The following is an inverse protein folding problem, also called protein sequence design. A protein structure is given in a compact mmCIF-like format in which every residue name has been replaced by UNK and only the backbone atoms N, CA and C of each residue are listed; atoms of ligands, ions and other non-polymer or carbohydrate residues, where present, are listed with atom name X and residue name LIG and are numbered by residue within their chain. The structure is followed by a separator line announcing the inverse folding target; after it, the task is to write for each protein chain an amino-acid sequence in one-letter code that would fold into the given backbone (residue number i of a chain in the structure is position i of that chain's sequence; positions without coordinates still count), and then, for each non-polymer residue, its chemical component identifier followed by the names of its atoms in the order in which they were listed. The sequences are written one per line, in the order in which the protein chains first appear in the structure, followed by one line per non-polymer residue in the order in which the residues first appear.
data_IF_548136238615
#
_entry.id   IF_548136238615
#
_cell.length_a   1.000
_cell.length_b   1.000
_cell.length_c   1.000
_cell.angle_alpha   90.00
_cell.angle_beta   90.00
_cell.angle_gamma   90.00
#
_symmetry.space_group_name_H-M   'P 1'
#
loop_
_entity.id
_entity.type
_entity.pdbx_description
1 polymer ?
#
# COMPACT_ATOMS: atom_id res chain seq x y z
N UNK A 1 -13.61 1.63 -25.47
CA UNK A 1 -13.89 2.05 -24.07
C UNK A 1 -12.61 2.54 -23.01
N UNK A 2 -12.36 3.38 -22.74
CA UNK A 2 -11.86 3.36 -20.93
C UNK A 2 -12.32 3.41 -19.83
N UNK A 3 -11.56 2.05 -19.34
CA UNK A 3 -11.95 1.30 -18.55
C UNK A 3 -11.76 2.78 -17.04
N UNK A 4 -13.01 3.16 -16.36
CA UNK A 4 -12.82 4.29 -15.62
C UNK A 4 -11.57 3.07 -14.53
N UNK A 5 -10.60 3.61 -14.67
CA UNK A 5 -9.79 3.26 -13.21
C UNK A 5 -10.56 3.67 -12.30
N UNK A 6 -10.67 2.63 -11.30
CA UNK A 6 -11.43 2.96 -9.63
C UNK A 6 -10.06 3.63 -8.85
N UNK A 7 -10.68 4.96 -8.46
CA UNK A 7 -9.47 5.32 -7.47
C UNK A 7 -9.85 5.58 -6.39
N UNK A 8 -9.09 4.72 -5.65
CA UNK A 8 -9.56 4.69 -4.03
C UNK A 8 -8.29 5.92 -3.56
N UNK A 9 -8.90 6.57 -1.99
CA UNK A 9 -8.27 7.23 -1.44
C UNK A 9 -7.52 6.01 -0.03
N UNK A 10 -6.61 6.56 0.33
CA UNK A 10 -6.04 4.83 1.07
C UNK A 10 -4.97 6.43 2.53
N UNK A 11 -6.13 6.13 2.99
CA UNK A 11 -5.43 7.01 4.74
C UNK A 11 -3.91 6.42 4.94
N UNK A 12 -2.76 7.61 4.95
CA UNK A 12 -1.47 7.37 5.41
C UNK A 12 -1.19 8.13 6.84
N UNK A 13 -0.85 7.34 7.67
CA UNK A 13 -0.24 7.57 9.13
C UNK A 13 1.08 7.47 9.02
N UNK A 14 2.09 8.24 9.16
CA UNK A 14 3.73 8.13 9.35
C UNK A 14 4.14 8.25 11.10
N UNK A 15 4.49 6.79 11.03
CA UNK A 15 5.10 7.29 12.75
C UNK A 15 6.61 6.98 12.94
N UNK A 16 7.41 8.20 13.47
CA UNK A 16 8.59 8.40 13.32
C UNK A 16 9.03 7.48 14.85
N UNK A 17 10.02 6.77 14.79
CA UNK A 17 10.22 5.60 16.51
C UNK A 17 12.08 5.77 16.41
N UNK A 18 12.85 5.09 17.39
CA UNK A 18 13.67 5.14 17.49
C UNK A 18 14.96 4.18 16.59
N UNK A 19 13.82 3.43 16.19
CA UNK A 19 14.50 2.13 15.16
C UNK A 19 14.50 2.50 13.65
N UNK A 20 13.18 3.72 13.42
CA UNK A 20 12.76 3.92 12.00
C UNK A 20 11.73 4.03 11.77
N UNK A 21 11.31 4.51 10.93
CA UNK A 21 9.54 5.08 10.45
C UNK A 21 8.84 3.87 10.07
N UNK A 22 7.72 3.91 10.75
CA UNK A 22 7.01 2.75 10.38
C UNK A 22 4.95 3.88 9.59
N UNK A 23 5.05 3.28 8.27
CA UNK A 23 3.97 3.94 7.61
C UNK A 23 2.73 2.45 7.83
N UNK A 24 1.41 3.61 8.52
CA UNK A 24 -0.01 2.69 8.33
C UNK A 24 -0.41 3.78 6.98
N UNK A 25 -1.02 2.51 6.18
CA UNK A 25 -1.81 2.65 5.42
C UNK A 25 -2.99 1.94 5.29
N UNK A 26 -4.37 3.02 5.70
CA UNK A 26 -5.61 2.12 5.58
C UNK A 26 -6.52 2.56 4.45
N UNK A 27 -7.21 1.19 3.96
CA UNK A 27 -7.76 1.05 2.87
C UNK A 27 -9.20 1.39 3.02
N UNK A 28 -10.07 1.43 1.91
CA UNK A 28 -11.38 1.32 2.29
C UNK A 28 -12.42 -0.02 2.93
N UNK A 29 -10.99 -1.00 2.06
CA UNK A 29 -11.47 -2.04 1.86
C UNK A 29 -10.53 -3.03 2.34
N UNK A 30 -10.28 -4.67 2.95
CA UNK A 30 -9.33 -5.22 2.77
C UNK A 30 -8.79 -5.96 1.51
N UNK A 31 -10.32 -5.93 0.52
CA UNK A 31 -9.69 -6.23 -1.11
C UNK A 31 -8.77 -5.89 -1.91
N UNK A 32 -8.71 -4.37 -1.49
CA UNK A 32 -7.47 -3.72 -2.69
C UNK A 32 -6.06 -3.98 -1.43
N UNK A 33 -6.09 -4.26 -0.39
CA UNK A 33 -4.87 -5.36 -0.11
C UNK A 33 -4.46 -6.80 -0.65
N UNK A 34 -5.56 -7.28 -0.69
CA UNK A 34 -5.60 -8.42 -0.85
C UNK A 34 -5.01 -8.26 -2.94
N UNK A 35 -5.62 -7.59 -3.55
CA UNK A 35 -5.53 -7.42 -4.93
C UNK A 35 -3.65 -6.98 -4.82
N UNK A 36 -3.38 -6.08 -3.98
CA UNK A 36 -2.27 -5.29 -4.43
C UNK A 36 -1.38 -7.23 -4.33
N UNK A 37 -1.29 -7.46 -3.15
CA UNK A 37 -0.29 -8.58 -2.59
C UNK A 37 -0.20 -9.88 -3.62
N UNK A 38 -1.55 -9.99 -4.45
CA UNK A 38 -2.11 -10.92 -5.40
C UNK A 38 -1.31 -10.51 -6.63
N UNK A 39 -1.38 -9.14 -6.78
CA UNK A 39 -0.68 -8.66 -8.40
C UNK A 39 0.80 -8.30 -7.78
N UNK A 40 1.36 -8.90 -6.51
CA UNK A 40 3.22 -8.46 -7.00
C UNK A 40 3.33 -9.84 -7.47
N UNK A 41 4.07 -10.20 -8.41
CA UNK A 41 4.96 -11.17 -9.17
C UNK A 41 5.88 -11.26 -8.20
N UNK A 42 6.88 -10.47 -7.66
CA UNK A 42 7.87 -10.99 -5.98
C UNK A 42 7.13 -11.22 -4.40
N UNK A 43 7.64 -12.59 -4.23
CA UNK A 43 7.35 -12.29 -2.63
C UNK A 43 8.42 -11.85 -2.07
N UNK A 44 9.51 -11.74 -2.71
CA UNK A 44 10.67 -10.97 -2.38
C UNK A 44 10.66 -9.26 -2.19
N UNK A 45 9.94 -8.66 -2.82
CA UNK A 45 9.32 -7.23 -2.80
C UNK A 45 8.44 -6.93 -1.78
N UNK A 46 7.43 -7.70 -1.36
CA UNK A 46 6.95 -7.48 0.23
C UNK A 46 7.51 -8.09 0.97
N UNK A 47 9.03 -9.04 1.24
CA UNK A 47 9.67 -9.01 2.20
C UNK A 47 10.39 -7.60 2.30
N UNK A 48 11.31 -6.96 1.45
CA UNK A 48 11.62 -5.90 1.50
C UNK A 48 10.61 -4.99 2.18
N UNK A 49 9.87 -4.49 1.75
CA UNK A 49 9.38 -3.59 2.60
C UNK A 49 8.50 -4.22 3.95
N UNK A 50 8.57 -5.39 4.68
CA UNK A 50 8.24 -5.56 5.91
C UNK A 50 6.64 -5.68 5.93
N UNK A 51 5.78 -6.15 5.06
CA UNK A 51 4.49 -5.72 4.87
C UNK A 51 4.16 -6.33 6.29
N UNK A 52 2.81 -6.10 6.71
CA UNK A 52 2.37 -6.80 7.52
C UNK A 52 0.74 -6.00 7.56
N UNK A 53 -0.50 -6.81 7.46
CA UNK A 53 -1.79 -6.41 7.10
C UNK A 53 -2.83 -6.93 8.13
N UNK A 54 -3.83 -6.29 8.63
CA UNK A 54 -4.75 -6.84 9.62
C UNK A 54 -6.20 -5.92 8.86
N UNK A 55 -6.92 -6.44 8.97
CA UNK A 55 -8.33 -5.85 8.49
C UNK A 55 -8.05 -4.92 6.93
N UNK A 56 -8.66 -4.17 6.79
CA UNK A 56 -7.82 -3.16 5.93
C UNK A 56 -6.86 -1.95 6.12
N UNK A 57 -6.05 -2.73 6.80
CA UNK A 57 -4.91 -1.98 7.27
C UNK A 57 -3.70 -2.73 6.88
N UNK A 58 -2.72 -1.86 6.05
CA UNK A 58 -1.30 -2.34 5.63
C UNK A 58 -0.36 -1.53 6.43
N UNK A 59 0.65 -2.51 6.96
CA UNK A 59 2.07 -2.04 7.43
C UNK A 59 3.46 -2.03 6.91
N UNK A 60 4.02 -1.15 6.76
CA UNK A 60 5.50 -1.05 6.11
C UNK A 60 6.24 -0.69 7.95
N UNK A 61 6.57 -1.53 8.25
CA UNK A 61 7.80 -1.65 9.26
C UNK A 61 9.39 -0.67 9.42
N UNK A 62 9.23 -0.02 7.66
CA UNK A 62 10.26 0.23 7.47
C UNK A 62 9.62 1.44 5.91
N UNK A 63 9.09 1.72 6.73
CA UNK A 63 8.51 3.11 5.86
C UNK A 63 9.49 3.92 5.00
N UNK A 64 9.28 3.97 3.89
CA UNK A 64 10.28 5.12 2.78
C UNK A 64 9.54 5.32 1.69
N UNK A 65 9.87 6.34 0.96
CA UNK A 65 9.14 7.27 -0.10
C UNK A 65 8.83 6.12 -1.27
N UNK A 66 9.81 5.28 -0.96
CA UNK A 66 9.60 3.75 -2.05
C UNK A 66 8.70 3.27 -2.02
N UNK A 67 8.27 3.25 -0.53
CA UNK A 67 6.62 2.35 -0.44
C UNK A 67 5.76 2.74 -0.79
N UNK A 68 5.55 4.16 -0.50
CA UNK A 68 3.95 4.71 -1.51
C UNK A 68 4.62 4.73 -3.20
N UNK A 69 5.47 4.67 -3.60
CA UNK A 69 5.77 4.22 -5.38
C UNK A 69 5.44 2.88 -5.69
N UNK A 70 5.70 1.93 -4.37
CA UNK A 70 6.04 0.39 -4.61
C UNK A 70 3.98 0.34 -4.89
N UNK A 71 3.26 1.04 -3.79
CA UNK A 71 2.23 0.75 -3.52
C UNK A 71 1.11 1.24 -4.78
N UNK A 72 1.35 2.19 -5.47
CA UNK A 72 0.70 3.19 -6.22
C UNK A 72 1.39 2.12 -7.71
N UNK A 73 2.41 1.59 -8.28
CA UNK A 73 2.64 0.87 -9.44
C UNK A 73 1.49 -0.30 -8.59
N UNK A 74 1.93 -1.19 -8.03
CA UNK A 74 0.87 -2.52 -8.02
C UNK A 74 -0.44 -2.10 -7.74
N UNK A 75 -0.66 -0.94 -7.56
CA UNK A 75 -2.32 -1.00 -7.33
C UNK A 75 -2.62 -0.72 -8.94
N UNK A 76 -1.98 -0.07 -9.91
CA UNK A 76 -2.27 0.24 -11.21
C UNK A 76 -2.30 -1.16 -12.11
N UNK A 77 -1.05 -1.87 -11.27
CA UNK A 77 -1.26 -3.80 -11.81
C UNK A 77 -2.41 -4.09 -11.59
N UNK A 78 -3.01 -4.00 -10.29
CA UNK A 78 -3.95 -4.65 -9.57
C UNK A 78 -5.49 -3.88 -10.72
N UNK A 79 -5.79 -3.04 -11.64
CA UNK A 79 -6.22 -2.73 -11.91
C UNK A 79 -7.33 -1.35 -11.15
N UNK A 80 -6.74 -0.43 -10.50
CA UNK A 80 -7.22 0.54 -9.67
C UNK A 80 -5.87 1.71 -9.24
N UNK A 81 -6.16 3.23 -9.13
CA UNK A 81 -5.59 4.06 -8.82
C UNK A 81 -5.66 4.56 -7.38
N UNK A 82 -4.25 4.87 -6.60
CA UNK A 82 -4.97 5.08 -5.24
C UNK A 82 -4.25 6.64 -4.69
N UNK A 83 -4.89 7.31 -4.19
CA UNK A 83 -4.64 8.81 -3.90
C UNK A 83 -4.32 8.57 -2.59
N UNK A 84 -3.23 9.37 -1.78
CA UNK A 84 -2.76 8.87 -0.39
C UNK A 84 -3.39 10.81 0.36
N UNK A 85 -3.89 10.37 1.02
CA UNK A 85 -4.45 11.27 2.16
C UNK A 85 -3.81 11.27 3.43
N UNK A 86 -2.80 12.42 3.76
CA UNK A 86 -1.62 12.44 5.00
C UNK A 86 -2.94 12.39 6.03
N UNK A 87 -3.21 11.33 7.18
CA UNK A 87 -3.62 11.72 8.16
C UNK A 87 -3.13 12.36 9.78
#
# INVERSE_FOLDING_TARGET
MRRMTEKIMVKLHIREGEYGSTGRFEFPSNEYIFRILESTMEMEEQKRHHFYFFNNILVSRRYSEDVKTFLVDVARKAGFEIEFEEG
#
